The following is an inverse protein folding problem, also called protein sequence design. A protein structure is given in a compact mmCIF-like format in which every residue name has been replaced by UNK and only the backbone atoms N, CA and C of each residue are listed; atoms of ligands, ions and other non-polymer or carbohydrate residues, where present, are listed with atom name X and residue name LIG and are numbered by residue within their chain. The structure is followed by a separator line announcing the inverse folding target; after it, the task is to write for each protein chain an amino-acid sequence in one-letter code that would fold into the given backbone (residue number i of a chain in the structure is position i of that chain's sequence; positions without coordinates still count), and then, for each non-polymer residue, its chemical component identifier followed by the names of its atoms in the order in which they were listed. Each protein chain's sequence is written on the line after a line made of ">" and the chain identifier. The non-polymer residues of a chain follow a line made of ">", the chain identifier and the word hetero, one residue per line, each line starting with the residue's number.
data_IF_192238181184
#
_entry.id   IF_192238181184
#
_cell.length_a   1.000
_cell.length_b   1.000
_cell.length_c   1.000
_cell.angle_alpha   90.00
_cell.angle_beta   90.00
_cell.angle_gamma   90.00
#
_symmetry.space_group_name_H-M   'P 1'
#
loop_
_entity.id
_entity.type
_entity.pdbx_description
1 polymer ?
#
# COMPACT_ATOMS: atom_id res chain seq x y z
N UNK A 1 -14.05 13.93 -20.31
CA UNK A 1 -14.29 13.29 -19.82
C UNK A 1 -14.33 12.44 -19.48
N UNK A 2 -14.14 11.91 -18.83
CA UNK A 2 -14.45 11.39 -18.61
C UNK A 2 -14.72 11.01 -17.83
N UNK A 3 -14.48 10.89 -18.39
CA UNK A 3 -14.46 10.54 -17.60
C UNK A 3 -14.38 9.60 -17.40
N UNK A 4 -15.21 9.24 -16.55
CA UNK A 4 -15.57 8.95 -15.89
C UNK A 4 -15.65 7.13 -15.99
N UNK A 5 -15.82 7.15 -17.45
CA UNK A 5 -15.65 6.10 -18.04
C UNK A 5 -14.61 5.77 -17.42
N UNK A 6 -13.76 6.24 -17.63
CA UNK A 6 -12.36 6.26 -16.97
C UNK A 6 -12.70 5.63 -15.31
N UNK A 7 -11.84 4.66 -15.21
CA UNK A 7 -11.50 4.54 -13.37
C UNK A 7 -10.13 4.78 -13.18
N UNK A 8 -10.46 6.29 -12.58
CA UNK A 8 -9.36 6.78 -11.88
C UNK A 8 -8.28 5.99 -11.07
N UNK A 9 -9.15 4.93 -10.46
CA UNK A 9 -8.62 4.02 -9.72
C UNK A 9 -7.35 3.14 -10.33
N UNK A 10 -7.87 2.39 -11.29
CA UNK A 10 -7.58 1.75 -12.49
C UNK A 10 -6.23 2.12 -13.08
N UNK A 11 -6.48 3.28 -13.60
CA UNK A 11 -5.87 4.16 -14.14
C UNK A 11 -4.14 4.33 -13.54
N UNK A 12 -4.31 5.27 -12.47
CA UNK A 12 -3.52 5.39 -11.50
C UNK A 12 -2.88 4.13 -11.13
N UNK A 13 -3.42 2.48 -10.63
CA UNK A 13 -2.46 1.22 -10.69
C UNK A 13 -2.11 1.07 -11.54
N UNK A 14 -2.14 1.35 -12.68
CA UNK A 14 -1.47 1.00 -13.87
C UNK A 14 -0.38 1.48 -13.69
N UNK A 15 -0.13 2.74 -13.14
CA UNK A 15 1.43 3.48 -12.84
C UNK A 15 2.28 3.00 -11.93
N UNK A 16 1.79 1.89 -11.20
CA UNK A 16 2.49 1.57 -9.88
C UNK A 16 3.31 0.20 -10.44
N UNK A 17 4.41 0.04 -9.85
CA UNK A 17 5.42 -0.98 -10.83
C UNK A 17 4.56 -2.12 -10.21
N UNK A 18 4.02 -2.02 -8.87
CA UNK A 18 3.64 -3.83 -8.10
C UNK A 18 2.57 -4.36 -9.14
N UNK A 19 1.65 -3.39 -10.53
CA UNK A 19 0.72 -4.14 -10.55
C UNK A 19 1.25 -4.14 -12.39
N UNK A 20 2.55 -3.97 -12.65
CA UNK A 20 3.21 -3.58 -14.17
C UNK A 20 2.54 -4.95 -14.90
N UNK A 21 2.83 -4.84 -16.06
CA UNK A 21 1.91 -6.08 -16.80
C UNK A 21 0.53 -6.32 -16.59
N UNK A 22 0.14 -5.70 -15.96
CA UNK A 22 -1.70 -6.07 -15.69
C UNK A 22 -2.44 -5.62 -16.61
N UNK A 23 -3.46 -6.08 -16.78
CA UNK A 23 -4.31 -6.40 -18.02
C UNK A 23 -5.35 -5.07 -17.03
N UNK A 24 -5.79 -3.93 -17.66
CA UNK A 24 -7.05 -3.75 -17.81
C UNK A 24 -8.04 -4.12 -16.55
N UNK A 25 -8.70 -5.34 -16.89
CA UNK A 25 -9.19 -5.90 -16.11
C UNK A 25 -8.86 -6.47 -14.73
N UNK A 26 -7.78 -7.11 -14.89
CA UNK A 26 -7.09 -6.88 -13.71
C UNK A 26 -6.72 -6.12 -12.35
N UNK A 27 -6.11 -5.27 -13.33
CA UNK A 27 -6.16 -4.07 -12.59
C UNK A 27 -7.75 -3.17 -12.00
N UNK A 28 -8.70 -3.19 -12.52
CA UNK A 28 -10.04 -3.06 -12.47
C UNK A 28 -10.55 -3.51 -10.87
N UNK A 29 -10.07 -5.37 -11.31
CA UNK A 29 -10.38 -6.01 -10.25
C UNK A 29 -9.68 -5.71 -8.69
N UNK A 30 -8.15 -5.55 -8.91
CA UNK A 30 -7.42 -4.66 -7.85
C UNK A 30 -8.20 -3.62 -7.04
N UNK A 31 -8.81 -2.75 -8.08
CA UNK A 31 -9.66 -1.55 -7.38
C UNK A 31 -10.87 -1.80 -6.94
N UNK A 32 -11.88 -3.25 -7.13
CA UNK A 32 -12.59 -3.68 -6.45
C UNK A 32 -12.57 -4.25 -5.51
N UNK A 33 -11.32 -4.87 -5.43
CA UNK A 33 -10.96 -5.88 -3.86
C UNK A 33 -10.22 -4.65 -2.91
N UNK A 34 -10.03 -3.54 -3.15
CA UNK A 34 -10.03 -2.68 -2.18
C UNK A 34 -10.76 -1.71 -1.46
N UNK A 35 -10.56 -0.67 -0.88
CA UNK A 35 -11.68 0.27 -0.89
C UNK A 35 -10.60 1.86 -0.56
N UNK A 36 -10.97 2.21 -1.70
CA UNK A 36 -10.84 3.52 -1.86
C UNK A 36 -11.26 5.04 -0.43
N UNK A 37 -10.06 5.50 -0.15
CA UNK A 37 -10.60 6.55 1.03
C UNK A 37 -9.60 7.36 0.82
N UNK A 38 -10.05 8.88 1.28
CA UNK A 38 -9.72 9.95 1.36
C UNK A 38 -8.85 10.64 3.03
N UNK A 39 -8.07 10.62 3.16
CA UNK A 39 -7.62 11.17 4.62
C UNK A 39 -7.07 12.58 4.33
N UNK A 40 -7.17 13.41 4.83
CA UNK A 40 -6.87 14.64 5.91
C UNK A 40 -5.17 14.81 6.46
N UNK A 41 -4.54 15.88 5.81
CA UNK A 41 -3.28 16.04 6.80
C UNK A 41 -3.19 15.84 8.14
N UNK A 42 -2.20 14.77 8.46
CA UNK A 42 -1.50 14.52 9.72
C UNK A 42 -2.83 13.18 10.17
N UNK A 43 -3.33 12.55 9.02
CA UNK A 43 -3.76 11.37 9.57
C UNK A 43 -2.98 10.10 9.85
N UNK A 44 -2.63 9.80 11.17
CA UNK A 44 -2.46 8.25 11.24
C UNK A 44 -3.00 7.02 10.62
N UNK A 45 -1.81 6.47 9.44
CA UNK A 45 -2.19 5.40 8.46
C UNK A 45 -1.76 3.91 9.41
N UNK A 46 -0.40 4.07 9.97
CA UNK A 46 -0.42 3.14 10.95
C UNK A 46 0.03 3.61 11.79
N UNK A 47 0.29 2.78 12.75
CA UNK A 47 0.89 3.28 14.38
C UNK A 47 2.16 2.28 14.76
N UNK A 48 3.03 2.05 15.10
CA UNK A 48 4.27 1.53 15.59
C UNK A 48 3.85 0.53 16.87
N UNK A 49 3.69 -0.63 16.47
CA UNK A 49 3.35 -1.44 17.86
C UNK A 49 2.14 -2.26 17.68
N UNK A 50 1.33 -1.39 16.42
CA UNK A 50 0.00 -1.93 16.83
C UNK A 50 -0.17 -2.98 16.04
N UNK A 51 -0.72 -3.40 15.29
CA UNK A 51 -1.31 -5.23 14.85
C UNK A 51 -1.33 -4.86 13.81
N UNK A 52 -1.00 -5.18 12.44
CA UNK A 52 -1.06 -4.78 11.16
C UNK A 52 -2.70 -5.56 10.76
N UNK A 53 -3.50 -4.67 10.57
CA UNK A 53 -4.83 -4.98 10.13
C UNK A 53 -5.30 -4.42 8.56
N UNK A 54 -4.57 -3.51 8.25
CA UNK A 54 -4.93 -3.29 6.72
C UNK A 54 -3.45 -2.76 5.92
N UNK A 55 -3.83 -2.98 4.74
CA UNK A 55 -2.38 -2.07 3.94
C UNK A 55 -3.16 -1.09 3.03
N UNK A 56 -2.34 -0.29 2.47
CA UNK A 56 -2.56 0.93 1.74
C UNK A 56 -1.48 1.11 0.46
N UNK A 57 -2.39 1.13 -0.70
CA UNK A 57 -1.37 1.51 -1.71
C UNK A 57 -1.73 3.47 -2.04
N UNK A 58 -0.89 3.62 -2.02
CA UNK A 58 -0.89 5.83 -2.32
C UNK A 58 -1.11 5.51 -3.98
N UNK A 59 -2.51 6.33 -3.76
CA UNK A 59 -2.88 6.64 -5.03
C UNK A 59 -2.39 8.17 -5.64
N UNK A 60 -2.05 9.05 -4.59
CA UNK A 60 -2.42 10.08 -4.47
C UNK A 60 -1.83 10.77 -3.26
N UNK A 61 -0.51 11.42 -2.90
CA UNK A 61 -0.53 12.65 -1.76
C UNK A 61 1.09 11.46 -1.40
N UNK A 62 1.25 12.27 -0.32
CA UNK A 62 2.76 11.98 0.09
C UNK A 62 2.38 11.12 2.19
N UNK A 63 3.13 10.55 2.47
CA UNK A 63 2.94 10.32 3.82
C UNK A 63 4.40 10.06 4.58
N UNK A 64 4.60 10.85 5.41
CA UNK A 64 5.96 10.62 6.35
C UNK A 64 6.19 9.67 7.37
N UNK A 65 7.18 9.06 7.53
CA UNK A 65 7.45 7.47 7.88
C UNK A 65 8.15 7.80 9.44
N UNK A 66 8.32 7.37 10.34
CA UNK A 66 8.79 8.01 11.69
C UNK A 66 9.10 6.30 12.56
N UNK A 67 10.23 6.26 12.92
CA UNK A 67 10.29 4.74 13.06
C UNK A 67 11.30 5.12 14.94
N UNK A 68 10.31 4.87 15.88
CA UNK A 68 11.26 5.67 17.55
C UNK A 68 10.62 7.08 17.56
N UNK A 69 9.86 7.65 16.95
CA UNK A 69 9.68 9.01 17.17
C UNK A 69 10.58 9.98 15.57
N UNK A 70 11.29 9.09 15.06
CA UNK A 70 12.59 9.90 14.01
C UNK A 70 11.66 10.38 12.48
N UNK A 71 11.86 10.76 11.89
CA UNK A 71 11.62 11.07 10.88
C UNK A 71 12.49 9.99 9.51
N UNK A 72 11.98 8.68 9.13
CA UNK A 72 13.26 8.39 8.02
C UNK A 72 13.04 7.55 6.63
N UNK A 73 11.81 7.98 6.35
CA UNK A 73 11.54 8.23 4.99
C UNK A 73 10.07 8.83 4.54
N UNK A 74 9.70 8.90 3.41
CA UNK A 74 8.47 8.98 2.98
C UNK A 74 8.25 8.12 1.97
N UNK A 75 6.55 8.01 1.81
CA UNK A 75 5.99 7.56 1.07
C UNK A 75 4.99 8.02 0.02
N UNK A 76 5.31 7.83 -1.74
CA UNK A 76 4.30 8.95 -2.08
C UNK A 76 4.04 7.94 -3.12
N UNK A 77 3.24 8.84 -4.26
CA UNK A 77 2.22 7.74 -5.16
C UNK A 77 2.94 6.78 -5.64
N UNK A 78 2.49 5.78 -5.39
CA UNK A 78 2.46 4.72 -6.28
C UNK A 78 3.45 3.40 -4.54
N UNK A 79 3.38 4.04 -4.08
CA UNK A 79 4.14 3.27 -3.07
C UNK A 79 3.22 2.22 -2.15
N UNK A 80 3.36 1.18 -1.40
CA UNK A 80 2.41 0.49 -0.46
C UNK A 80 2.82 0.89 1.06
N UNK A 81 2.00 0.99 1.62
CA UNK A 81 1.85 0.80 3.29
C UNK A 81 1.81 -0.18 4.23
N UNK A 82 2.55 -1.13 4.99
CA UNK A 82 1.81 -1.68 6.05
C UNK A 82 1.51 -3.06 4.93
N UNK A 83 2.05 -3.54 4.16
CA UNK A 83 1.89 -5.00 3.59
C UNK A 83 2.92 -6.19 4.42
N UNK A 84 3.75 -5.67 4.84
CA UNK A 84 4.46 -6.80 5.08
C UNK A 84 3.96 -7.38 6.75
N UNK A 85 2.93 -6.51 7.37
CA UNK A 85 2.49 -7.00 8.47
C UNK A 85 1.28 -7.86 8.12
N UNK A 86 0.72 -7.25 7.13
CA UNK A 86 -0.06 -8.55 6.69
C UNK A 86 -0.14 -10.40 6.31
N UNK A 87 1.93 -9.84 5.80
CA UNK A 87 1.84 -11.24 5.28
C UNK A 87 2.70 -11.76 6.80
N UNK A 88 3.43 -11.02 7.30
CA UNK A 88 4.43 -11.60 8.59
C UNK A 88 3.65 -11.71 10.19
N UNK A 89 2.30 -10.82 9.80
CA UNK A 89 1.63 -11.13 11.14
C UNK A 89 2.13 -10.20 12.35
N UNK A 90 3.37 -9.31 11.69
CA UNK A 90 4.09 -8.46 12.91
C UNK A 90 3.47 -7.49 13.25
N UNK A 91 3.79 -7.12 14.51
CA UNK A 91 3.38 -5.54 14.98
C UNK A 91 3.97 -4.45 13.48
N UNK A 92 3.45 -3.11 13.46
CA UNK A 92 3.60 -2.47 12.90
C UNK A 92 5.18 -1.69 13.11
N UNK A 93 6.40 -1.47 12.05
CA UNK A 93 7.60 -1.36 12.54
C UNK A 93 7.48 0.21 12.61
N UNK A 94 6.97 1.02 11.63
CA UNK A 94 7.34 2.45 12.47
C UNK A 94 5.34 2.98 12.00
N UNK A 95 5.89 3.95 12.53
CA UNK A 95 4.00 5.26 12.08
C UNK A 95 4.02 5.90 11.06
N UNK A 96 3.33 6.02 10.43
CA UNK A 96 2.92 6.64 8.96
C UNK A 96 1.90 8.11 8.95
N UNK A 97 1.83 9.28 8.88
CA UNK A 97 1.42 9.79 9.29
C UNK A 97 1.21 10.61 7.66
N UNK A 98 -0.40 10.85 7.91
CA UNK A 98 -0.05 11.30 5.62
C UNK A 98 0.73 12.99 5.88
N UNK A 99 1.25 13.27 4.99
CA UNK A 99 1.45 14.66 5.08
C UNK A 99 1.05 15.58 3.91
N UNK A 100 -0.49 15.97 3.83
CA UNK A 100 -1.14 16.63 3.30
C UNK A 100 -2.65 15.40 3.02
N UNK A 101 -3.07 15.90 2.49
CA UNK A 101 -4.30 15.16 2.23
C UNK A 101 -3.49 14.00 1.08
N UNK A 102 -4.69 13.08 1.02
CA UNK A 102 -3.68 11.48 0.46
C UNK A 102 -5.66 11.03 0.12
N UNK A 103 -4.89 10.13 -0.92
CA UNK A 103 -6.23 9.19 -2.16
C UNK A 103 -5.46 8.16 -1.80
N UNK A 104 -6.23 7.34 -0.97
CA UNK A 104 -5.52 5.85 -0.96
C UNK A 104 -6.35 4.79 -1.46
N UNK A 105 -5.69 3.62 -1.70
CA UNK A 105 -6.86 2.17 -1.33
C UNK A 105 -6.31 1.41 -0.33
N UNK A 106 -7.42 1.02 0.52
CA UNK A 106 -7.42 -0.07 1.55
C UNK A 106 -7.30 -1.18 1.31
N UNK A 107 -6.69 -2.15 1.97
CA UNK A 107 -6.88 -3.36 2.07
C UNK A 107 -6.93 -4.24 2.90
N UNK A 108 -8.10 -4.76 3.85
CA UNK A 108 -7.85 -5.62 4.87
C UNK A 108 -7.27 -6.99 4.45
N UNK A 109 -6.60 -7.86 5.58
CA UNK A 109 -5.87 -8.94 5.45
C UNK A 109 -6.90 -9.70 4.95
N UNK A 110 -8.39 -10.19 4.58
CA UNK A 110 -9.05 -10.81 4.21
C UNK A 110 -9.16 -10.37 1.84
N UNK A 111 -8.86 -8.88 2.35
CA UNK A 111 -8.61 -8.56 0.65
C UNK A 111 -7.49 -8.59 -0.03
N UNK A 112 -6.30 -8.55 0.74
CA UNK A 112 -5.44 -8.40 0.40
C UNK A 112 -4.82 -9.78 -0.11
N UNK A 113 -5.69 -10.67 0.78
CA UNK A 113 -5.24 -12.45 0.31
C UNK A 113 -5.92 -12.78 -0.52
N UNK A 114 -7.09 -11.94 -0.74
CA UNK A 114 -7.76 -12.18 -2.12
C UNK A 114 -7.22 -11.87 -3.38
N UNK A 115 -6.39 -10.40 -3.02
CA UNK A 115 -5.62 -10.14 -4.25
C UNK A 115 -4.02 -11.02 -4.49
N UNK A 116 -3.51 -11.45 -3.52
CA UNK A 116 -2.62 -12.44 -3.83
C UNK A 116 -2.82 -13.53 -4.42
N UNK A 117 -3.90 -14.40 -4.06
CA UNK A 117 -5.05 -15.52 -5.13
C UNK A 117 -5.30 -15.19 -5.75
N UNK A 118 -6.18 -14.11 -6.74
CA UNK A 118 -6.08 -13.68 -7.80
C UNK A 118 -5.22 -13.18 -8.62
N UNK A 119 -4.45 -12.54 -8.45
CA UNK A 119 -3.14 -11.94 -9.08
C UNK A 119 -1.78 -12.23 -8.72
N UNK A 120 -1.28 -13.59 -9.23
CA UNK A 120 -0.18 -14.20 -9.31
C UNK A 120 1.25 -13.19 -9.59
N UNK A 121 0.78 -12.14 -10.36
CA UNK A 121 1.65 -11.61 -10.49
C UNK A 121 2.09 -10.34 -9.35
N UNK A 122 1.12 -10.23 -8.93
CA UNK A 122 1.40 -9.34 -7.96
C UNK A 122 2.07 -9.49 -6.81
N UNK A 123 1.23 -11.31 -6.37
CA UNK A 123 1.82 -12.13 -5.11
C UNK A 123 3.42 -11.74 -5.65
N UNK A 124 4.03 -12.43 -6.75
CA UNK A 124 5.66 -12.30 -6.80
C UNK A 124 5.87 -11.08 -6.53
N UNK A 125 5.42 -9.67 -6.85
CA UNK A 125 6.19 -8.78 -6.88
C UNK A 125 5.84 -8.52 -5.34
N UNK A 126 5.05 -8.78 -4.95
CA UNK A 126 4.93 -8.43 -3.51
C UNK A 126 5.85 -9.06 -2.81
N UNK A 127 6.18 -9.93 -2.48
CA UNK A 127 7.24 -11.52 -2.15
C UNK A 127 8.24 -11.06 -2.48
N UNK A 128 8.60 -10.04 -3.82
CA UNK A 128 9.93 -9.81 -4.44
C UNK A 128 10.69 -8.35 -3.58
N UNK A 129 9.13 -7.39 -3.18
CA UNK A 129 9.69 -6.42 -2.55
C UNK A 129 9.55 -6.69 -1.21
N UNK A 130 9.03 -7.51 -0.27
CA UNK A 130 9.16 -8.22 1.04
C UNK A 130 10.63 -8.76 0.95
N UNK A 131 11.12 -9.17 0.19
CA UNK A 131 12.28 -9.84 0.44
C UNK A 131 13.83 -9.02 0.20
N UNK A 132 13.31 -8.27 -0.60
CA UNK A 132 14.30 -6.67 -0.37
C UNK A 132 14.40 -6.03 1.10
N UNK A 133 12.57 -5.74 1.15
CA UNK A 133 13.05 -5.29 2.49
C UNK A 133 13.57 -5.68 3.93
N UNK A 134 13.69 -7.26 3.64
CA UNK A 134 14.07 -7.83 4.94
C UNK A 134 15.73 -8.08 4.53
N UNK A 135 16.35 -7.69 3.30
CA UNK A 135 17.45 -7.97 3.15
C UNK A 135 18.34 -5.89 3.18
N UNK A 136 17.39 -4.94 3.59
CA UNK A 136 17.56 -4.04 3.73
C UNK A 136 17.83 -3.34 4.89
N UNK A 137 16.36 -4.04 5.62
CA UNK A 137 16.98 -4.39 7.08
C UNK A 137 17.08 -4.75 7.97
N UNK A 138 18.51 -4.67 8.65
CA UNK A 138 18.84 -5.76 9.05
C UNK A 138 18.19 -5.86 10.35
N UNK A 139 17.65 -6.20 10.66
CA UNK A 139 16.84 -6.12 11.61
C UNK A 139 16.76 -6.03 12.57
N UNK A 140 16.78 -5.76 12.62
CA UNK A 140 15.71 -5.86 13.42
C UNK A 140 15.47 -4.80 13.96
N UNK A 141 15.44 -4.83 13.13
CA UNK A 141 15.40 -3.85 14.12
C UNK A 141 14.09 -4.19 14.31
#
# INVERSE_FOLDING_TARGET
>A
MSTGRNNPGAEALGSIALFEGMSEAELQRVDDLGVRIEVPDGEVLVDQGDPGTHCFVVLDGTASVYANGEYVASSEQGSTIGEMALVDHRPRTATVVASGPMTLLRFDTRQFKALLEEMPKAHERIMGILGARLRDQPLDR
#
